data_IF_808457825039
#
_entry.id   IF_808457825039
#
_cell.length_a   1.000
_cell.length_b   1.000
_cell.length_c   1.000
_cell.angle_alpha   90.00
_cell.angle_beta   90.00
_cell.angle_gamma   90.00
#
_symmetry.space_group_name_H-M   'P 1'
#
loop_
_entity.id
_entity.type
_entity.pdbx_description
1 polymer ?
#
# COMPACT_ATOMS: atom_id res chain seq x y z
N UNK A 1 -78.97 17.41 -29.20
CA UNK A 1 -79.09 17.28 -30.97
C UNK A 1 -77.64 16.93 -31.13
N UNK A 2 -77.09 15.97 -31.71
CA UNK A 2 -75.86 15.87 -32.20
C UNK A 2 -74.13 16.19 -31.69
N UNK A 3 -73.03 15.71 -31.40
CA UNK A 3 -72.26 15.16 -31.69
C UNK A 3 -70.83 15.86 -32.25
N UNK A 4 -69.49 14.74 -31.87
CA UNK A 4 -68.30 15.41 -32.64
C UNK A 4 -66.98 16.40 -32.59
N UNK A 5 -66.36 16.26 -31.97
CA UNK A 5 -65.05 15.38 -31.60
C UNK A 5 -63.93 15.81 -33.12
N UNK A 6 -63.28 16.45 -32.55
CA UNK A 6 -61.75 16.22 -32.95
C UNK A 6 -60.92 16.84 -34.25
N UNK A 7 -60.19 17.23 -34.11
CA UNK A 7 -58.98 17.78 -35.25
C UNK A 7 -57.65 18.28 -34.85
N UNK A 8 -56.76 16.92 -34.92
CA UNK A 8 -55.26 17.53 -34.47
C UNK A 8 -54.52 17.88 -35.27
N UNK A 9 -53.22 18.35 -34.81
CA UNK A 9 -52.18 18.66 -35.53
C UNK A 9 -51.10 19.35 -34.87
N UNK A 10 -50.21 19.28 -34.00
CA UNK A 10 -48.62 18.73 -34.12
C UNK A 10 -47.75 20.00 -34.15
N UNK A 11 -47.17 19.71 -33.49
CA UNK A 11 -45.83 20.05 -33.53
C UNK A 11 -44.40 20.54 -32.81
N UNK A 12 -44.07 19.71 -31.64
CA UNK A 12 -42.36 19.51 -31.01
C UNK A 12 -41.90 20.64 -30.10
N UNK A 13 -41.40 20.76 -28.57
CA UNK A 13 -39.90 20.31 -28.31
C UNK A 13 -40.14 20.12 -26.63
N UNK A 14 -39.52 18.78 -26.48
CA UNK A 14 -38.34 18.40 -25.38
C UNK A 14 -39.19 19.17 -23.98
N UNK A 15 -38.88 18.91 -22.85
CA UNK A 15 -37.91 17.72 -22.26
C UNK A 15 -38.41 16.43 -21.23
N UNK A 16 -38.09 15.72 -21.10
CA UNK A 16 -37.09 14.50 -21.14
C UNK A 16 -36.22 14.79 -19.81
N UNK A 17 -36.70 13.62 -19.09
CA UNK A 17 -35.81 12.97 -17.78
C UNK A 17 -35.31 13.33 -16.66
N UNK A 18 -36.22 12.61 -15.30
CA UNK A 18 -35.76 12.39 -14.53
C UNK A 18 -34.31 11.41 -13.72
N UNK A 19 -33.50 12.24 -13.06
CA UNK A 19 -32.55 11.05 -12.23
C UNK A 19 -31.72 12.24 -11.53
N UNK A 20 -31.81 11.76 -10.27
CA UNK A 20 -30.86 12.93 -9.48
C UNK A 20 -30.12 11.60 -9.02
N UNK A 21 -29.21 11.86 -9.57
CA UNK A 21 -27.75 10.52 -8.98
C UNK A 21 -27.13 11.76 -8.22
N UNK A 22 -27.35 11.07 -6.77
CA UNK A 22 -25.87 11.95 -5.93
C UNK A 22 -24.49 11.59 -6.53
N UNK A 23 -23.93 12.74 -6.70
CA UNK A 23 -22.56 12.45 -6.90
C UNK A 23 -22.04 12.77 -5.62
N UNK A 24 -21.43 11.52 -5.19
CA UNK A 24 -20.57 11.04 -3.90
C UNK A 24 -19.47 10.04 -4.90
N UNK A 25 -18.84 10.66 -5.78
CA UNK A 25 -17.64 10.58 -5.87
C UNK A 25 -16.74 10.69 -4.98
N UNK A 26 -16.36 9.72 -4.02
CA UNK A 26 -15.48 9.47 -2.93
C UNK A 26 -14.03 8.84 -3.52
N UNK A 27 -13.23 10.32 -3.29
CA UNK A 27 -12.04 9.94 -4.43
C UNK A 27 -11.51 8.57 -3.12
N UNK A 28 -11.61 7.65 -3.36
CA UNK A 28 -10.53 6.67 -3.17
C UNK A 28 -9.28 7.17 -2.97
N UNK A 29 -8.92 7.66 -1.56
CA UNK A 29 -7.28 8.50 -1.99
C UNK A 29 -6.18 7.15 -2.41
N UNK A 30 -5.31 6.89 -3.12
CA UNK A 30 -4.99 5.74 -3.67
C UNK A 30 -3.70 5.67 -2.37
N UNK A 31 -4.03 4.65 -1.39
CA UNK A 31 -2.81 4.44 -0.83
C UNK A 31 -1.11 4.55 -1.40
N UNK A 32 -0.13 5.24 -1.46
CA UNK A 32 1.02 5.30 -2.11
C UNK A 32 1.51 4.03 -2.30
N UNK A 33 1.53 3.92 -3.69
CA UNK A 33 2.42 2.44 -3.40
C UNK A 33 3.97 2.61 -3.89
N UNK A 34 4.67 2.01 -2.49
CA UNK A 34 6.17 1.92 -2.71
C UNK A 34 7.09 0.80 -3.67
N UNK A 35 7.53 0.90 -4.19
CA UNK A 35 8.34 -0.15 -4.95
C UNK A 35 9.81 -0.08 -4.72
N UNK A 36 10.78 -1.05 -4.22
CA UNK A 36 11.65 -1.12 -4.16
C UNK A 36 12.49 -2.26 -4.34
N UNK A 37 13.87 -2.10 -4.73
CA UNK A 37 14.83 -3.61 -5.20
C UNK A 37 15.80 -3.50 -3.94
N UNK A 38 15.58 -5.31 -3.57
CA UNK A 38 16.49 -5.79 -2.44
C UNK A 38 17.63 -6.91 -2.77
N UNK A 39 19.00 -6.80 -2.45
CA UNK A 39 20.00 -7.76 -2.64
C UNK A 39 19.37 -9.12 -1.85
N UNK A 40 19.16 -10.34 -2.01
CA UNK A 40 19.51 -11.30 -1.20
C UNK A 40 20.87 -12.28 -1.59
N UNK A 41 21.05 -13.52 -0.70
CA UNK A 41 22.45 -14.49 -1.14
C UNK A 41 21.50 -15.68 -1.45
N UNK A 42 21.07 -16.56 -2.25
CA UNK A 42 20.71 -17.82 -2.72
C UNK A 42 20.98 -18.54 -1.29
N UNK A 43 19.77 -18.88 -0.62
CA UNK A 43 19.24 -20.11 0.56
C UNK A 43 19.89 -19.30 1.66
N UNK A 44 20.27 -17.88 1.78
CA UNK A 44 20.67 -17.31 3.23
C UNK A 44 19.29 -16.36 3.45
N UNK A 45 19.13 -16.54 4.89
CA UNK A 45 17.99 -15.57 5.56
C UNK A 45 18.64 -13.79 5.62
N UNK A 46 18.29 -12.94 4.59
CA UNK A 46 18.60 -11.90 4.25
C UNK A 46 17.70 -10.92 4.96
N UNK A 47 18.14 -10.05 5.11
CA UNK A 47 16.85 -8.70 6.17
C UNK A 47 16.30 -7.82 5.06
N UNK A 48 15.19 -7.75 4.27
CA UNK A 48 14.61 -6.79 3.24
C UNK A 48 14.24 -5.57 3.71
N UNK A 49 13.57 -5.46 4.88
CA UNK A 49 12.98 -3.94 5.14
C UNK A 49 12.76 -3.79 6.55
N UNK A 50 12.88 -3.25 7.53
CA UNK A 50 12.67 -2.55 8.93
C UNK A 50 11.30 -1.63 8.61
N UNK A 51 9.78 -2.08 9.48
CA UNK A 51 9.08 -1.20 9.25
C UNK A 51 8.63 -0.80 10.70
N UNK A 52 8.92 -0.01 10.87
CA UNK A 52 8.81 1.24 12.16
C UNK A 52 7.74 2.61 11.51
N UNK A 53 7.79 2.51 13.15
CA UNK A 53 6.68 3.83 13.37
C UNK A 53 6.99 4.16 14.58
N UNK A 54 7.39 5.95 15.38
CA UNK A 54 7.08 6.36 16.27
C UNK A 54 6.51 7.91 15.90
N UNK A 55 6.43 8.13 17.51
CA UNK A 55 5.63 9.34 17.76
C UNK A 55 6.37 10.74 17.90
N UNK A 56 6.39 11.87 17.95
CA UNK A 56 6.68 13.42 17.82
C UNK A 56 8.12 13.07 19.24
N UNK A 57 8.35 12.22 20.64
CA UNK A 57 8.63 12.11 20.85
C UNK A 57 9.74 11.11 20.69
N UNK A 58 9.77 10.69 19.09
CA UNK A 58 10.75 9.17 19.30
C UNK A 58 10.51 7.81 19.60
N UNK A 59 9.09 7.75 20.06
CA UNK A 59 8.70 6.59 20.67
C UNK A 59 8.65 5.35 20.24
N UNK A 60 8.27 4.43 20.12
CA UNK A 60 7.96 3.62 19.11
C UNK A 60 6.43 3.35 19.05
N UNK A 61 5.28 2.96 17.91
CA UNK A 61 4.57 2.94 18.09
C UNK A 61 4.22 1.39 17.00
N UNK A 62 3.04 0.99 17.58
CA UNK A 62 2.48 -0.02 17.30
C UNK A 62 2.82 -0.30 15.09
N UNK A 63 3.39 -1.43 14.63
CA UNK A 63 3.40 -1.91 13.66
C UNK A 63 2.57 -3.18 12.98
N UNK A 64 1.76 -3.47 11.67
CA UNK A 64 1.36 -4.69 11.27
C UNK A 64 1.60 -4.69 10.38
N UNK A 65 2.17 -5.99 9.96
CA UNK A 65 2.35 -6.04 8.51
C UNK A 65 1.66 -7.21 8.22
N UNK A 66 1.19 -7.38 6.87
CA UNK A 66 0.79 -8.34 6.36
C UNK A 66 0.72 -8.34 4.78
N UNK A 67 1.47 -9.50 4.58
CA UNK A 67 2.18 -10.41 3.32
C UNK A 67 1.22 -10.37 2.33
N UNK A 68 1.23 -9.80 1.44
CA UNK A 68 -0.92 -9.68 0.25
C UNK A 68 -0.17 -10.30 -1.01
N UNK A 69 1.01 -10.52 -0.96
CA UNK A 69 1.68 -11.83 -2.42
C UNK A 69 3.37 -12.37 -1.65
N UNK A 70 3.11 -13.66 -2.02
CA UNK A 70 4.39 -14.42 -1.34
C UNK A 70 5.63 -14.71 -2.26
N UNK A 71 6.99 -14.20 -2.13
CA UNK A 71 7.81 -14.54 -3.26
C UNK A 71 7.56 -16.12 -3.98
N UNK A 72 7.92 -16.78 -5.20
CA UNK A 72 7.45 -17.57 -5.58
C UNK A 72 8.86 -18.76 -5.64
N UNK A 73 9.81 -17.74 -5.10
CA UNK A 73 10.98 -19.06 -4.84
C UNK A 73 11.62 -18.76 -3.56
N UNK A 74 10.70 -18.26 -2.96
CA UNK A 74 11.47 -18.07 -1.45
C UNK A 74 10.30 -17.80 -0.44
N UNK A 75 10.55 -17.75 0.95
CA UNK A 75 9.88 -17.40 2.06
C UNK A 75 9.99 -16.19 2.46
N UNK A 76 8.99 -16.02 3.65
CA UNK A 76 9.36 -14.44 4.14
C UNK A 76 8.68 -14.77 5.31
N UNK A 77 9.26 -13.88 6.61
CA UNK A 77 8.89 -14.36 7.88
C UNK A 77 8.79 -12.74 8.08
N UNK A 78 8.48 -12.43 9.20
CA UNK A 78 7.98 -10.99 9.84
C UNK A 78 8.16 -11.25 11.40
N UNK A 79 9.38 -10.74 11.67
CA UNK A 79 9.90 -10.77 13.10
C UNK A 79 9.86 -9.69 14.04
N UNK A 80 9.72 -9.46 15.02
CA UNK A 80 9.94 -8.31 16.02
C UNK A 80 11.29 -7.69 16.05
N UNK A 81 11.62 -6.41 15.60
CA UNK A 81 13.10 -6.13 15.51
C UNK A 81 13.48 -4.93 15.71
N UNK A 82 14.47 -4.49 15.99
CA UNK A 82 15.42 -2.64 16.77
C UNK A 82 15.88 -2.33 15.40
N UNK A 83 15.66 -1.32 14.94
CA UNK A 83 16.66 -0.75 14.09
C UNK A 83 16.85 0.92 14.31
N UNK A 84 18.11 1.44 13.23
CA UNK A 84 17.99 2.65 13.63
C UNK A 84 17.45 3.59 12.28
N UNK A 85 16.78 4.76 13.23
CA UNK A 85 15.95 5.48 12.07
C UNK A 85 16.98 6.03 10.85
N UNK A 86 17.09 5.92 9.93
CA UNK A 86 17.38 6.19 8.96
C UNK A 86 16.89 7.92 8.36
N UNK A 87 18.01 9.03 8.43
CA UNK A 87 17.49 10.51 7.97
C UNK A 87 16.71 10.91 7.26
N UNK A 88 16.16 9.92 6.24
CA UNK A 88 15.20 9.99 5.71
C UNK A 88 14.93 8.41 5.16
N UNK A 89 13.41 8.27 4.29
CA UNK A 89 13.13 6.68 4.30
C UNK A 89 12.32 6.84 3.04
N UNK A 90 11.66 5.92 2.06
CA UNK A 90 11.06 6.06 1.34
C UNK A 90 9.93 6.47 1.17
N UNK A 91 8.98 6.59 2.19
CA UNK A 91 7.88 7.04 2.94
C UNK A 91 8.17 8.18 3.25
N UNK A 92 9.22 8.71 3.33
CA UNK A 92 9.69 10.36 3.75
C UNK A 92 10.67 11.13 3.31
N UNK A 93 10.62 11.99 2.72
CA UNK A 93 12.16 12.60 2.52
C UNK A 93 13.01 13.20 3.64
N UNK A 94 12.41 13.24 4.97
CA UNK A 94 13.25 13.89 6.07
C UNK A 94 12.27 12.74 7.23
N UNK A 95 13.33 12.37 8.39
CA UNK A 95 12.88 12.12 9.73
C UNK A 95 12.67 12.57 10.92
N UNK A 96 13.27 13.84 10.78
CA UNK A 96 13.49 14.73 11.45
C UNK A 96 14.70 14.95 12.48
N UNK A 97 14.03 15.02 13.84
CA UNK A 97 14.81 14.98 15.15
C UNK A 97 15.12 13.42 15.20
N UNK A 98 14.55 12.51 15.47
CA UNK A 98 13.95 11.31 14.72
C UNK A 98 15.42 10.83 14.81
N UNK A 99 15.94 11.42 13.36
CA UNK A 99 16.63 10.57 12.58
C UNK A 99 18.21 10.08 13.35
N UNK A 100 18.30 8.64 13.59
CA UNK A 100 19.77 8.34 13.78
C UNK A 100 19.48 7.33 15.09
N UNK A 101 17.92 7.66 15.90
CA UNK A 101 17.64 6.80 17.20
C UNK A 101 17.50 5.32 16.89
N UNK A 102 17.49 4.61 18.02
CA UNK A 102 17.13 3.48 17.41
C UNK A 102 15.72 3.01 17.96
N UNK A 103 14.87 2.30 17.23
CA UNK A 103 13.41 2.32 17.50
C UNK A 103 13.16 0.68 17.17
N UNK A 104 12.18 0.23 17.90
CA UNK A 104 11.40 -1.27 17.84
C UNK A 104 10.06 -1.26 16.59
N UNK A 105 10.40 -2.29 15.54
CA UNK A 105 9.36 -2.52 14.63
C UNK A 105 9.26 -3.91 14.26
N UNK A 106 9.09 -4.24 13.52
CA UNK A 106 9.24 -5.07 12.49
C UNK A 106 10.06 -5.64 11.27
N UNK A 107 10.80 -6.53 11.20
CA UNK A 107 11.73 -6.91 10.13
C UNK A 107 10.95 -7.71 9.48
N UNK A 108 11.13 -7.39 8.38
CA UNK A 108 10.85 -8.55 6.56
C UNK A 108 12.24 -9.16 6.47
N UNK A 109 11.70 -10.82 6.96
CA UNK A 109 12.74 -11.36 6.26
C UNK A 109 12.71 -12.32 4.61
N UNK A 110 13.58 -12.54 4.53
CA UNK A 110 13.37 -13.36 2.88
C UNK A 110 14.50 -14.70 3.05
N UNK A 111 14.46 -15.75 3.02
CA UNK A 111 15.03 -16.51 2.56
C UNK A 111 14.83 -17.37 1.57
N UNK A 112 15.61 -17.38 0.36
CA UNK A 112 15.33 -17.91 -0.98
C UNK A 112 15.50 -19.55 -0.67
N UNK A 113 14.82 -20.48 -1.95
CA UNK A 113 15.02 -22.06 -2.23
C UNK A 113 16.44 -22.04 -2.05
N UNK A 114 17.25 -22.46 -1.47
CA UNK A 114 18.69 -23.30 -1.68
C UNK A 114 19.16 -23.09 -3.63
N UNK A 115 20.39 -22.50 -3.93
CA UNK A 115 20.44 -22.56 -5.24
C UNK A 115 19.32 -21.90 -6.40
N UNK A 116 18.14 -21.18 -5.39
CA UNK A 116 17.94 -20.37 -6.74
C UNK A 116 18.61 -19.02 -6.63
N UNK A 117 18.90 -18.57 -8.45
CA UNK A 117 19.71 -17.39 -9.48
C UNK A 117 18.26 -16.90 -9.72
N UNK A 118 17.93 -14.79 -9.72
CA UNK A 118 17.05 -14.41 -10.33
C UNK A 118 16.12 -14.04 -9.54
N UNK A 119 15.11 -13.71 -10.25
CA UNK A 119 14.28 -12.24 -9.58
C UNK A 119 13.19 -13.22 -8.67
N UNK A 120 12.99 -12.76 -7.49
CA UNK A 120 11.45 -12.78 -6.73
C UNK A 120 11.06 -11.43 -6.41
N UNK A 121 9.66 -11.93 -6.27
CA UNK A 121 8.62 -10.30 -5.71
C UNK A 121 8.15 -10.52 -4.26
N UNK A 122 7.76 -9.57 -3.61
CA UNK A 122 6.96 -9.87 -2.29
C UNK A 122 6.32 -8.72 -2.35
N UNK A 123 4.62 -8.68 -2.17
CA UNK A 123 4.09 -7.54 -1.88
C UNK A 123 3.79 -7.56 -0.69
N UNK A 124 3.46 -6.51 0.31
CA UNK A 124 3.03 -6.16 1.57
C UNK A 124 2.17 -4.96 1.97
N UNK A 125 1.25 -5.03 2.97
CA UNK A 125 0.22 -3.66 3.23
C UNK A 125 1.19 -3.44 5.13
N UNK A 126 1.08 -2.51 5.19
CA UNK A 126 1.73 -2.05 6.68
C UNK A 126 0.63 -1.28 7.36
N UNK A 127 0.42 -1.72 8.76
CA UNK A 127 -0.39 -0.61 9.19
C UNK A 127 -0.18 -0.06 10.54
N UNK A 128 0.16 1.41 11.05
CA UNK A 128 0.67 2.12 11.47
C UNK A 128 -0.33 2.25 12.93
N UNK A 129 0.58 2.43 14.14
CA UNK A 129 -0.29 3.24 15.20
C UNK A 129 -0.87 4.27 15.58
N UNK A 130 -0.81 5.63 14.52
CA UNK A 130 -1.03 6.77 13.85
C UNK A 130 -2.03 6.62 12.80
N UNK A 131 -2.52 5.53 12.60
CA UNK A 131 -3.83 5.17 11.84
C UNK A 131 -3.25 5.14 10.27
N UNK A 132 -2.17 5.46 9.80
CA UNK A 132 -1.24 5.25 8.67
C UNK A 132 -1.13 4.46 8.02
N UNK A 133 -1.60 3.64 7.30
CA UNK A 133 -1.10 2.81 6.06
C UNK A 133 -0.13 3.12 4.80
N UNK A 134 0.42 2.15 4.21
CA UNK A 134 1.47 2.03 3.11
C UNK A 134 1.32 1.05 2.33
N UNK A 135 1.57 0.41 0.93
CA UNK A 135 1.71 -0.74 0.60
C UNK A 135 3.00 -0.50 -0.14
N UNK A 136 3.81 -1.80 -0.15
CA UNK A 136 4.97 -1.81 -0.94
C UNK A 136 5.12 -2.89 -1.34
N UNK A 137 5.96 -2.92 -3.02
CA UNK A 137 6.10 -4.08 -3.65
C UNK A 137 8.13 -4.57 -3.62
N UNK A 138 8.55 -5.31 -3.08
CA UNK A 138 9.94 -5.47 -3.79
C UNK A 138 10.13 -6.27 -4.81
N UNK A 139 10.85 -5.82 -5.48
CA UNK A 139 11.53 -7.31 -6.23
C UNK A 139 12.90 -7.57 -5.61
N UNK A 140 13.09 -8.79 -5.19
CA UNK A 140 14.39 -9.23 -4.82
C UNK A 140 15.35 -9.73 -6.00
N UNK A 141 16.96 -9.36 -5.93
CA UNK A 141 17.42 -10.01 -7.06
C UNK A 141 18.56 -10.73 -6.21
N UNK A 142 18.23 -11.87 -6.14
CA UNK A 142 18.65 -13.48 -5.66
C UNK A 142 19.87 -13.56 -6.75
N UNK A 143 21.49 -13.76 -5.87
CA UNK A 143 22.57 -13.97 -6.31
C UNK A 143 23.67 -14.92 -5.28
#
# INVERSE_FOLDING_TARGET
>A
MVRISAGSAIRTFIAAIALLAPWLIGAAALAQEIRLTRPAASGVESPLVDERSWDASCKPLATSVTITSQPSNGKVTVVPGVSIIAVSTPQSASTGHCGGKSVAGNQIMYQSNPGFRGTDTLAYKVTYGNGKSGSTTLTINVR
#
